data_IF_098328197448
#
_entry.id   IF_098328197448
#
_cell.length_a   1.000
_cell.length_b   1.000
_cell.length_c   1.000
_cell.angle_alpha   90.00
_cell.angle_beta   90.00
_cell.angle_gamma   90.00
#
_symmetry.space_group_name_H-M   'P 1'
#
loop_
_entity.id
_entity.type
_entity.pdbx_description
1 polymer ?
#
# COMPACT_ATOMS: atom_id res chain seq x y z
N UNK A 1 -6.58 21.56 -19.51
CA UNK A 1 -5.32 20.85 -19.73
C UNK A 1 -5.13 19.81 -18.30
N UNK A 2 -5.44 19.05 -18.55
CA UNK A 2 -5.19 17.65 -18.08
C UNK A 2 -3.51 17.43 -18.28
N UNK A 3 -2.15 17.73 -16.80
CA UNK A 3 -1.41 17.61 -16.84
C UNK A 3 -0.92 15.64 -16.30
N UNK A 4 -0.57 14.99 -17.56
CA UNK A 4 -0.46 13.83 -17.47
C UNK A 4 1.07 13.47 -16.46
N UNK A 5 1.17 13.86 -16.00
CA UNK A 5 2.59 13.64 -14.70
C UNK A 5 2.51 14.21 -13.52
N UNK A 6 2.74 12.53 -12.66
CA UNK A 6 2.39 12.56 -11.29
C UNK A 6 2.14 11.66 -10.52
N UNK A 7 3.53 10.80 -10.45
CA UNK A 7 3.08 9.86 -9.43
C UNK A 7 3.06 10.61 -7.94
N UNK A 8 1.96 10.91 -7.31
CA UNK A 8 2.20 11.98 -6.46
C UNK A 8 3.15 12.38 -5.57
N UNK A 9 3.32 13.63 -5.33
CA UNK A 9 4.26 13.72 -4.16
C UNK A 9 3.81 13.47 -2.83
N UNK A 10 4.99 12.36 -3.02
CA UNK A 10 4.69 11.95 -1.60
C UNK A 10 4.42 12.55 0.12
N UNK A 11 5.35 13.72 -0.47
CA UNK A 11 4.96 15.05 1.10
C UNK A 11 3.45 15.39 0.74
N UNK A 12 2.97 15.78 -0.75
CA UNK A 12 1.77 16.26 -0.54
C UNK A 12 0.83 15.18 -0.40
N UNK A 13 1.01 14.07 -0.55
CA UNK A 13 0.07 12.91 -0.11
C UNK A 13 0.19 13.03 1.42
N UNK A 14 1.55 12.49 2.04
CA UNK A 14 1.11 12.56 3.49
C UNK A 14 0.35 13.94 4.16
N UNK A 15 0.79 14.53 3.61
CA UNK A 15 0.10 16.45 4.33
C UNK A 15 -1.17 16.43 3.59
N UNK A 16 -1.76 15.42 2.76
CA UNK A 16 -3.45 15.21 2.28
C UNK A 16 -4.08 13.89 3.46
N UNK A 17 -3.34 13.40 3.47
CA UNK A 17 -3.90 12.34 4.66
C UNK A 17 -3.62 12.78 6.26
N UNK A 18 -2.88 13.78 6.83
CA UNK A 18 -3.04 14.18 7.61
C UNK A 18 -3.79 14.88 8.16
N UNK A 19 -4.03 15.92 6.78
CA UNK A 19 -4.88 17.65 6.61
C UNK A 19 -6.73 16.73 6.81
N UNK A 20 -6.81 15.97 6.15
CA UNK A 20 -8.31 15.31 5.95
C UNK A 20 -8.38 14.53 6.71
N UNK A 21 -7.54 13.90 7.36
CA UNK A 21 -7.82 12.93 8.39
C UNK A 21 -8.02 11.58 7.85
N UNK A 22 -7.23 11.42 6.48
CA UNK A 22 -8.04 10.12 5.94
C UNK A 22 -7.50 8.80 6.16
N UNK A 23 -8.57 8.01 6.77
CA UNK A 23 -8.62 6.92 6.76
C UNK A 23 -8.29 5.59 6.20
N UNK A 24 -8.73 5.76 5.00
CA UNK A 24 -8.10 4.29 3.80
C UNK A 24 -7.88 5.14 2.68
N UNK A 25 -6.60 4.56 2.32
CA UNK A 25 -6.02 4.71 1.27
C UNK A 25 -5.25 3.31 0.11
N UNK A 26 -5.22 3.61 -1.14
CA UNK A 26 -4.96 2.73 -1.65
C UNK A 26 -3.90 2.99 -2.80
N UNK A 27 -2.61 2.15 -2.75
CA UNK A 27 -1.33 2.20 -3.39
C UNK A 27 -1.37 1.24 -4.95
N UNK A 28 -0.30 1.64 -5.78
CA UNK A 28 0.58 0.75 -6.45
C UNK A 28 1.78 0.27 -5.23
N UNK A 29 2.16 -1.33 -5.97
CA UNK A 29 3.72 -1.09 -5.02
C UNK A 29 4.39 -0.42 -5.21
N UNK A 30 4.69 0.07 -7.02
CA UNK A 30 5.77 1.46 -6.82
C UNK A 30 5.39 2.39 -6.00
N UNK A 31 4.32 2.77 -6.29
CA UNK A 31 3.69 4.43 -5.56
C UNK A 31 3.88 4.13 -3.78
N UNK A 32 3.63 3.04 -3.41
CA UNK A 32 3.66 2.91 -1.76
C UNK A 32 5.27 2.89 -1.56
N UNK A 33 5.94 2.29 -2.36
CA UNK A 33 7.83 2.53 -1.99
C UNK A 33 7.99 4.11 -2.05
N UNK A 34 7.49 4.94 -3.28
CA UNK A 34 8.05 6.06 -3.21
C UNK A 34 7.44 7.08 -2.30
N UNK A 35 5.90 6.34 -1.63
CA UNK A 35 5.89 7.00 -0.53
C UNK A 35 6.32 6.72 0.92
N UNK A 36 6.72 5.51 1.43
CA UNK A 36 7.39 5.10 2.72
C UNK A 36 8.43 6.17 2.97
N UNK A 37 9.22 6.51 1.63
CA UNK A 37 10.90 7.47 1.52
C UNK A 37 9.87 8.78 2.54
N UNK A 38 9.16 9.11 1.98
CA UNK A 38 8.62 10.46 2.83
C UNK A 38 8.81 10.29 4.71
N UNK A 39 9.71 11.63 5.17
CA UNK A 39 9.31 11.11 6.64
C UNK A 39 8.22 11.52 7.67
N UNK A 40 7.52 11.92 7.00
CA UNK A 40 6.55 12.69 7.35
C UNK A 40 4.94 11.42 7.70
N UNK A 41 5.34 10.33 6.81
CA UNK A 41 4.72 8.68 6.33
C UNK A 41 4.73 8.70 8.34
N UNK A 42 5.37 8.57 9.00
CA UNK A 42 5.50 8.06 10.46
C UNK A 42 4.41 8.51 11.15
N UNK A 43 3.80 10.14 10.82
CA UNK A 43 2.91 10.76 11.70
C UNK A 43 1.58 10.40 11.38
N UNK A 44 1.40 9.64 10.19
CA UNK A 44 0.02 9.40 9.62
C UNK A 44 -1.09 8.23 10.48
N UNK A 45 -1.30 9.16 11.66
CA UNK A 45 -2.59 8.40 12.90
C UNK A 45 -3.74 8.06 12.39
N UNK A 46 -4.18 8.66 11.06
CA UNK A 46 -5.38 8.43 11.03
C UNK A 46 -5.80 7.29 10.02
N UNK A 47 -4.65 6.73 9.29
CA UNK A 47 -4.94 5.71 8.78
C UNK A 47 -4.96 4.34 9.44
N UNK A 48 -6.12 3.67 8.71
CA UNK A 48 -7.01 2.56 9.34
C UNK A 48 -6.73 1.39 8.59
N UNK A 49 -6.69 1.68 7.14
CA UNK A 49 -6.35 0.91 6.39
C UNK A 49 -5.19 1.10 5.16
N UNK A 50 -4.82 0.94 4.66
CA UNK A 50 -3.96 0.70 3.96
C UNK A 50 -3.68 -0.44 2.58
N UNK A 51 -4.23 -0.14 1.37
CA UNK A 51 -4.62 -1.36 0.57
C UNK A 51 -3.37 -1.26 -0.76
N UNK A 52 -2.66 -2.33 -1.20
CA UNK A 52 -1.68 -2.38 -2.22
C UNK A 52 -3.19 -3.56 -3.44
N UNK A 53 -2.28 -3.03 -4.60
CA UNK A 53 -3.21 -3.64 -5.55
C UNK A 53 -2.08 -3.83 -6.84
N UNK A 54 -2.13 -4.23 -8.33
CA UNK A 54 -1.81 -3.65 -9.62
C UNK A 54 -0.28 -4.36 -9.56
N UNK A 55 0.52 -4.50 -8.80
CA UNK A 55 1.50 -5.05 -8.50
C UNK A 55 2.17 -6.48 -7.31
N UNK A 56 3.04 -7.09 -7.64
CA UNK A 56 3.71 -7.24 -6.96
C UNK A 56 3.71 -7.27 -5.68
N UNK A 57 3.26 -7.36 -4.58
CA UNK A 57 3.85 -6.51 -3.14
C UNK A 57 5.07 -7.61 -2.69
N UNK A 58 5.84 -7.40 -3.22
CA UNK A 58 7.20 -7.40 -2.14
C UNK A 58 7.36 -7.74 -0.73
N UNK A 59 8.13 -8.55 -0.17
CA UNK A 59 7.91 -8.78 1.47
C UNK A 59 8.68 -7.67 1.86
N UNK A 60 10.13 -7.42 1.30
CA UNK A 60 10.81 -6.12 2.09
C UNK A 60 10.07 -4.96 2.38
N UNK A 61 8.95 -4.77 0.83
CA UNK A 61 8.38 -3.49 1.11
C UNK A 61 7.01 -3.44 2.37
N UNK A 62 6.76 -4.57 2.69
CA UNK A 62 5.56 -4.84 3.90
C UNK A 62 6.50 -4.43 4.92
N UNK A 63 7.64 -5.14 5.14
CA UNK A 63 8.41 -4.82 6.42
C UNK A 63 9.29 -3.73 6.55
N UNK A 64 8.87 -2.48 5.17
CA UNK A 64 9.29 -0.94 5.27
C UNK A 64 8.13 -0.87 6.02
N UNK A 65 6.88 -1.28 5.18
CA UNK A 65 5.33 -0.32 5.68
C UNK A 65 5.26 -0.47 7.25
N UNK A 66 6.01 -2.11 8.05
CA UNK A 66 5.35 -2.07 9.12
C UNK A 66 6.25 -1.04 9.97
N UNK A 67 7.10 -0.98 9.62
CA UNK A 67 8.07 -0.06 10.05
C UNK A 67 8.12 1.11 10.36
N UNK A 68 6.93 1.96 9.83
CA UNK A 68 6.59 2.98 9.33
C UNK A 68 5.45 3.32 9.61
N UNK A 69 3.83 3.24 9.15
CA UNK A 69 3.26 3.18 9.39
C UNK A 69 2.37 1.87 10.75
N UNK A 70 1.50 2.31 11.44
CA UNK A 70 0.72 1.75 12.54
C UNK A 70 -0.72 1.25 11.71
N UNK A 71 -0.62 0.55 10.72
CA UNK A 71 -1.90 0.16 10.13
C UNK A 71 -2.36 -0.81 9.40
N UNK A 72 -2.60 -1.65 9.38
CA UNK A 72 -3.45 -2.95 8.31
C UNK A 72 -2.83 -2.82 7.12
N UNK A 73 -1.88 -3.49 6.43
CA UNK A 73 -1.64 -3.53 4.46
C UNK A 73 -2.05 -4.78 4.32
N UNK A 74 -3.01 -4.31 3.31
CA UNK A 74 -3.83 -5.64 2.52
C UNK A 74 -3.17 -5.64 1.17
N UNK A 75 -3.11 -6.98 0.58
CA UNK A 75 -2.98 -6.39 -0.91
C UNK A 75 -4.17 -7.13 -1.41
N UNK A 76 -4.44 -6.83 -2.71
CA UNK A 76 -5.75 -7.50 -2.99
C UNK A 76 -4.81 -7.71 -4.59
N UNK A 77 -5.00 -8.60 -4.82
CA UNK A 77 -4.62 -9.36 -6.26
C UNK A 77 -6.04 -10.11 -6.96
N UNK A 78 -6.33 -9.11 -7.90
CA UNK A 78 -7.31 -9.81 -9.26
C UNK A 78 -7.03 -9.17 -10.45
N UNK A 79 -7.41 -9.95 -11.51
CA UNK A 79 -7.26 -9.85 -12.48
C UNK A 79 -8.79 -8.59 -13.38
N UNK A 80 -8.61 -7.92 -13.58
CA UNK A 80 -9.52 -6.68 -14.31
C UNK A 80 -10.59 -7.76 -14.58
N UNK A 81 -10.59 -8.92 -15.00
CA UNK A 81 -11.86 -9.51 -14.91
C UNK A 81 -12.79 -10.09 -14.29
N UNK A 82 -12.39 -10.47 -13.31
CA UNK A 82 -13.15 -11.30 -11.74
C UNK A 82 -13.03 -10.11 -11.27
N UNK A 83 -14.58 -9.47 -11.11
CA UNK A 83 -15.59 -8.53 -10.23
C UNK A 83 -16.10 -9.64 -9.07
N UNK A 84 -15.06 -9.54 -8.06
CA UNK A 84 -15.55 -10.30 -6.87
C UNK A 84 -14.84 -12.09 -6.70
N UNK A 85 -13.54 -11.98 -6.16
CA UNK A 85 -13.18 -13.05 -5.71
C UNK A 85 -11.69 -12.34 -4.79
N UNK A 86 -12.05 -12.23 -4.11
CA UNK A 86 -11.68 -11.31 -2.94
C UNK A 86 -10.32 -11.78 -2.19
N UNK A 87 -9.50 -12.61 -2.38
CA UNK A 87 -8.60 -12.98 -1.44
C UNK A 87 -7.56 -12.14 -0.79
N UNK A 88 -8.73 -11.69 0.24
CA UNK A 88 -7.76 -10.86 1.35
C UNK A 88 -6.90 -11.44 2.30
N UNK A 89 -5.77 -11.44 1.74
CA UNK A 89 -4.65 -11.87 2.55
C UNK A 89 -4.07 -10.33 3.56
N UNK A 90 -4.49 -10.59 4.66
CA UNK A 90 -3.96 -9.96 5.96
C UNK A 90 -2.89 -10.17 6.49
N UNK A 91 -1.58 -9.16 6.07
CA UNK A 91 -0.49 -9.77 5.92
C UNK A 91 -0.33 -9.43 7.77
N UNK A 92 0.57 -10.43 8.26
CA UNK A 92 0.92 -10.12 8.98
C UNK A 92 2.08 -10.13 9.75
N UNK A 93 2.84 -9.35 10.65
CA UNK A 93 4.03 -9.63 11.18
C UNK A 93 4.65 -10.76 11.65
N UNK A 94 5.52 -11.02 10.83
CA UNK A 94 6.96 -12.16 10.83
C UNK A 94 6.69 -13.47 10.48
N UNK A 95 5.67 -13.36 9.00
CA UNK A 95 5.38 -14.43 8.27
C UNK A 95 6.74 -14.37 6.90
N UNK A 96 7.38 -15.78 7.06
CA UNK A 96 8.48 -15.90 6.30
C UNK A 96 8.14 -16.27 4.96
N UNK A 97 6.98 -16.38 4.45
CA UNK A 97 6.71 -16.88 3.44
C UNK A 97 6.94 -15.53 2.08
N UNK A 98 6.32 -14.24 2.48
CA UNK A 98 5.82 -13.33 1.47
C UNK A 98 4.53 -13.88 1.11
N UNK A 99 3.76 -12.83 1.25
CA UNK A 99 2.42 -13.24 0.85
C UNK A 99 2.28 -13.41 -0.69
N UNK A 100 2.84 -14.81 -1.34
CA UNK A 100 2.16 -14.99 -2.83
C UNK A 100 1.60 -15.95 -2.81
N UNK A 101 0.50 -16.37 -3.73
CA UNK A 101 0.05 -17.22 -4.19
C UNK A 101 0.62 -17.40 -5.77
N UNK A 102 0.92 -18.69 -5.45
CA UNK A 102 1.35 -19.66 -6.83
C UNK A 102 2.46 -18.99 -7.81
N UNK A 103 3.22 -19.93 -7.73
CA UNK A 103 4.25 -20.71 -8.45
C UNK A 103 3.28 -21.19 -9.96
N UNK A 104 3.12 -21.39 -10.99
CA UNK A 104 2.86 -21.90 -11.47
C UNK A 104 4.48 -22.92 -12.56
N UNK A 105 4.57 -23.80 -12.77
CA UNK A 105 5.42 -24.43 -13.42
C UNK A 105 5.08 -25.10 -15.13
#
# INVERSE_FOLDING_TARGET
MAKPEGHQDPAYLARLVKDEGITTIHFVPSMLRAFLEEPSVADLKSLRRVICSGEALLYDLQERFFARIDAPLHNLYGPTEAAVDVTRWACRRGDPNGCFPFRKG
#
